data_IF_749884268866
#
_entry.id   IF_749884268866
#
_cell.length_a   1.000
_cell.length_b   1.000
_cell.length_c   1.000
_cell.angle_alpha   90.00
_cell.angle_beta   90.00
_cell.angle_gamma   90.00
#
_symmetry.space_group_name_H-M   'P 1'
#
loop_
_entity.id
_entity.type
_entity.pdbx_description
1 polymer ?
#
# COMPACT_ATOMS: atom_id res chain seq x y z
N UNK A 1 17.08 16.75 1.48
CA UNK A 1 16.89 18.42 1.16
C UNK A 1 17.26 18.55 -0.13
N UNK A 2 18.33 18.32 -0.23
CA UNK A 2 18.87 18.83 -1.93
C UNK A 2 17.60 17.88 -3.02
N UNK A 3 17.72 17.14 -2.82
CA UNK A 3 16.17 16.29 -4.05
C UNK A 3 14.91 16.70 -3.58
N UNK A 4 14.61 17.26 -2.29
CA UNK A 4 13.49 18.25 -2.11
C UNK A 4 13.83 19.85 -2.79
N UNK A 5 14.40 20.33 -2.69
CA UNK A 5 14.78 21.82 -2.94
C UNK A 5 14.71 21.47 -4.70
N UNK A 6 15.13 20.50 -5.37
CA UNK A 6 15.00 20.44 -6.73
C UNK A 6 13.56 19.87 -7.28
N UNK A 7 13.02 19.25 -6.17
CA UNK A 7 11.52 18.63 -6.73
C UNK A 7 10.93 19.89 -6.80
N UNK A 8 11.22 21.02 -5.88
CA UNK A 8 10.32 21.77 -5.52
C UNK A 8 10.49 23.00 -6.73
N UNK A 9 11.40 22.94 -7.22
CA UNK A 9 11.72 24.23 -8.61
C UNK A 9 11.22 23.42 -9.93
N UNK A 10 11.15 21.81 -10.01
CA UNK A 10 10.13 21.48 -11.38
C UNK A 10 9.25 21.00 -11.47
N UNK A 11 8.33 20.61 -10.35
CA UNK A 11 7.56 20.15 -9.63
C UNK A 11 6.75 18.63 -9.67
N UNK A 12 7.86 18.31 -9.15
CA UNK A 12 8.12 16.91 -9.06
C UNK A 12 7.93 16.46 -7.55
N UNK A 13 6.59 15.53 -7.17
CA UNK A 13 6.47 14.69 -6.02
C UNK A 13 7.56 14.10 -5.47
N UNK A 14 7.96 14.36 -4.27
CA UNK A 14 8.94 13.13 -3.45
C UNK A 14 7.75 12.08 -3.06
N UNK A 15 8.49 11.28 -3.14
CA UNK A 15 7.58 9.81 -2.33
C UNK A 15 8.94 9.47 -1.09
N UNK A 16 8.41 9.24 -0.44
CA UNK A 16 9.39 8.82 0.84
C UNK A 16 9.01 7.49 1.18
N UNK A 17 9.77 6.59 1.71
CA UNK A 17 10.01 5.62 2.56
C UNK A 17 10.47 6.19 3.67
N UNK A 18 9.64 5.92 4.85
CA UNK A 18 10.10 6.64 6.00
C UNK A 18 10.18 6.09 7.06
N UNK A 19 11.26 5.62 7.51
CA UNK A 19 11.71 4.61 8.44
C UNK A 19 13.31 5.06 9.23
N UNK A 20 13.49 4.89 10.43
CA UNK A 20 14.78 5.58 10.73
C UNK A 20 15.73 4.05 10.37
N UNK A 21 16.48 3.61 9.57
CA UNK A 21 17.29 2.86 9.30
C UNK A 21 18.37 2.73 10.17
N UNK A 22 19.13 4.04 10.87
CA UNK A 22 20.00 3.72 11.54
C UNK A 22 19.70 2.87 13.08
N UNK A 23 18.62 3.54 13.34
CA UNK A 23 17.85 3.19 14.74
C UNK A 23 17.51 1.48 14.42
N UNK A 24 17.21 1.39 13.62
CA UNK A 24 16.60 -0.34 12.89
C UNK A 24 17.81 -1.13 12.94
N UNK A 25 18.91 -0.97 12.65
CA UNK A 25 20.42 -1.27 12.00
C UNK A 25 20.53 -1.50 13.59
N UNK A 26 20.88 -0.94 14.63
CA UNK A 26 20.99 -1.14 15.67
C UNK A 26 20.05 -2.35 16.79
N UNK A 27 18.62 -1.96 16.46
CA UNK A 27 17.56 -2.83 17.44
C UNK A 27 18.43 -4.34 16.01
N UNK A 28 18.07 -4.35 15.11
CA UNK A 28 18.47 -6.18 14.29
C UNK A 28 19.53 -6.93 15.04
N UNK A 29 20.36 -5.93 14.80
CA UNK A 29 22.00 -6.63 15.42
C UNK A 29 21.67 -7.02 16.60
N UNK A 30 21.02 -6.15 17.67
CA UNK A 30 20.90 -6.46 19.26
C UNK A 30 19.71 -7.98 19.42
N UNK A 31 19.22 -8.11 18.67
CA UNK A 31 18.00 -8.80 18.35
C UNK A 31 18.52 -10.34 18.09
N UNK A 32 19.49 -10.40 16.60
CA UNK A 32 20.29 -11.56 16.34
C UNK A 32 21.45 -12.13 17.73
N UNK A 33 22.18 -10.96 18.29
CA UNK A 33 22.63 -11.04 19.08
C UNK A 33 22.01 -12.09 20.93
N UNK A 34 21.34 -11.81 20.78
CA UNK A 34 20.31 -12.57 21.47
C UNK A 34 19.87 -13.86 21.47
N UNK A 35 19.76 -14.31 19.99
CA UNK A 35 19.42 -15.46 19.42
C UNK A 35 18.42 -14.87 19.03
N UNK A 36 17.66 -14.18 18.98
CA UNK A 36 16.18 -13.32 18.15
C UNK A 36 16.05 -13.47 16.58
N UNK A 37 16.06 -14.72 16.04
CA UNK A 37 16.24 -15.10 15.13
C UNK A 37 14.92 -14.80 13.88
N UNK A 38 14.25 -15.40 14.20
CA UNK A 38 12.41 -15.58 14.09
C UNK A 38 11.90 -14.45 12.97
N UNK A 39 11.15 -14.52 12.05
CA UNK A 39 10.36 -13.69 11.23
C UNK A 39 9.61 -12.41 12.13
N UNK A 40 9.13 -12.94 13.43
CA UNK A 40 8.66 -11.75 14.48
C UNK A 40 9.56 -10.90 14.45
N UNK A 41 10.93 -11.07 14.74
CA UNK A 41 11.88 -9.57 15.23
C UNK A 41 12.21 -9.25 13.93
N UNK A 42 11.77 -8.95 12.51
CA UNK A 42 11.52 -8.34 11.66
C UNK A 42 10.66 -7.33 11.92
N UNK A 43 9.05 -7.87 12.57
CA UNK A 43 8.17 -6.69 12.87
C UNK A 43 8.94 -5.56 14.28
N UNK A 44 9.31 -6.33 15.33
CA UNK A 44 9.27 -5.82 16.63
C UNK A 44 10.57 -5.23 16.60
N UNK A 45 11.78 -5.28 15.48
CA UNK A 45 13.11 -4.34 15.52
C UNK A 45 12.44 -3.37 14.78
N UNK A 46 11.53 -2.97 14.04
CA UNK A 46 11.15 -1.43 13.43
C UNK A 46 9.73 -1.03 14.17
N UNK A 47 10.35 -0.93 15.35
CA UNK A 47 8.68 -0.12 15.96
C UNK A 47 7.82 1.28 15.34
N UNK A 48 6.91 1.35 15.48
CA UNK A 48 6.11 2.27 14.80
C UNK A 48 6.47 3.55 15.19
N UNK A 49 7.51 4.08 16.19
CA UNK A 49 8.31 5.27 16.48
C UNK A 49 9.50 5.38 15.52
N UNK A 50 9.73 4.76 15.18
CA UNK A 50 11.15 5.02 14.10
C UNK A 50 10.27 4.80 12.55
N UNK A 51 9.26 4.82 12.40
CA UNK A 51 8.51 5.47 11.48
C UNK A 51 8.03 6.67 11.66
N UNK A 52 7.40 7.00 12.53
CA UNK A 52 6.93 8.47 12.91
C UNK A 52 7.96 9.59 13.01
N UNK A 53 9.17 9.10 13.77
CA UNK A 53 10.39 9.75 13.32
C UNK A 53 10.75 10.11 12.18
N UNK A 54 10.73 9.09 10.92
CA UNK A 54 11.06 9.18 9.75
C UNK A 54 9.96 9.77 9.12
N UNK A 55 8.80 10.14 9.64
CA UNK A 55 7.71 10.97 8.50
C UNK A 55 8.19 12.51 9.33
N UNK A 56 8.24 12.68 10.82
CA UNK A 56 8.43 14.09 10.84
C UNK A 56 8.90 14.87 10.63
N UNK A 57 10.78 13.74 9.97
CA UNK A 57 11.93 14.64 9.83
C UNK A 57 11.43 14.99 8.16
N UNK A 58 11.23 14.10 7.36
CA UNK A 58 10.89 14.32 5.93
C UNK A 58 9.49 15.75 5.99
N UNK A 59 8.61 15.47 6.76
CA UNK A 59 7.92 16.61 6.46
C UNK A 59 8.87 17.85 7.22
N UNK A 60 9.37 17.83 7.92
CA UNK A 60 10.51 19.04 8.03
C UNK A 60 11.15 19.56 7.06
N UNK A 61 12.05 18.86 6.72
CA UNK A 61 12.67 18.93 5.57
C UNK A 61 11.68 19.48 4.14
N UNK A 62 10.51 18.74 3.94
CA UNK A 62 9.80 19.26 3.00
C UNK A 62 9.76 20.84 3.25
N UNK A 63 9.16 21.03 4.59
CA UNK A 63 8.47 22.68 4.86
C UNK A 63 9.74 23.16 4.39
N UNK A 64 11.35 23.45 4.89
CA UNK A 64 12.17 23.93 4.64
C UNK A 64 12.66 23.70 2.43
N UNK A 65 12.51 22.99 2.50
CA UNK A 65 12.09 23.17 0.68
C UNK A 65 10.83 23.80 0.11
N UNK A 66 10.15 23.73 0.67
CA UNK A 66 8.43 24.15 0.01
C UNK A 66 8.43 23.07 -1.16
N UNK A 67 8.55 21.93 -1.01
CA UNK A 67 8.03 20.62 -1.67
C UNK A 67 7.32 20.05 -1.15
N UNK A 68 6.29 19.47 -2.15
CA UNK A 68 5.59 18.31 -1.97
C UNK A 68 5.62 17.53 -1.42
N UNK A 69 5.35 16.52 -0.29
CA UNK A 69 6.06 15.73 0.56
C UNK A 69 4.23 13.97 0.08
N UNK A 70 4.63 13.03 -0.26
CA UNK A 70 4.01 11.49 -0.40
C UNK A 70 4.49 10.70 0.34
N UNK A 71 4.29 10.21 1.55
CA UNK A 71 4.83 8.91 2.58
C UNK A 71 3.69 8.22 1.64
N UNK A 72 4.95 6.52 1.31
CA UNK A 72 4.51 5.94 0.70
C UNK A 72 4.22 4.61 1.80
N UNK A 73 3.15 3.95 1.96
CA UNK A 73 3.09 2.79 2.56
C UNK A 73 2.93 2.72 4.25
N UNK A 74 1.94 3.98 4.85
CA UNK A 74 2.29 4.32 6.04
C UNK A 74 1.55 3.06 6.16
N UNK A 75 1.96 2.55 7.42
CA UNK A 75 1.61 1.73 8.21
C UNK A 75 0.92 1.86 9.58
N UNK A 76 1.33 2.81 10.53
CA UNK A 76 1.13 3.37 11.73
C UNK A 76 0.73 4.09 12.02
N UNK A 77 -0.41 4.70 13.56
CA UNK A 77 -0.88 5.35 13.77
C UNK A 77 -0.21 6.47 14.36
N UNK A 78 1.28 6.39 15.30
CA UNK A 78 2.13 7.00 14.96
C UNK A 78 2.25 8.13 13.96
N UNK A 79 2.71 7.47 12.67
CA UNK A 79 3.15 8.06 11.42
C UNK A 79 1.51 8.80 10.64
N UNK A 80 0.92 8.35 11.14
CA UNK A 80 -0.76 8.85 10.67
C UNK A 80 -0.40 10.32 11.20
N UNK A 81 -0.62 10.48 13.24
CA UNK A 81 -0.40 11.30 13.52
C UNK A 81 0.25 12.72 13.45
N UNK A 82 1.65 12.47 12.55
CA UNK A 82 2.96 13.37 12.17
C UNK A 82 2.03 14.02 10.58
N UNK A 83 1.96 13.10 9.67
CA UNK A 83 0.98 13.66 8.44
C UNK A 83 -0.32 14.34 8.53
N UNK A 84 -1.49 14.10 9.84
CA UNK A 84 -2.39 15.01 10.11
C UNK A 84 -1.86 16.26 10.80
N UNK A 85 -1.10 16.20 11.41
CA UNK A 85 -0.25 17.74 12.30
C UNK A 85 0.46 18.39 11.37
N UNK A 86 0.93 17.83 9.94
CA UNK A 86 1.28 18.41 9.13
C UNK A 86 0.28 18.98 8.18
N UNK A 87 -0.91 17.78 7.82
CA UNK A 87 -1.72 18.81 6.86
C UNK A 87 -3.07 19.82 7.86
N UNK A 88 -2.95 19.56 9.16
CA UNK A 88 -3.45 21.09 9.81
C UNK A 88 -2.76 22.03 9.82
N UNK A 89 -1.39 22.08 9.74
CA UNK A 89 -0.60 23.24 9.37
C UNK A 89 -0.72 23.72 7.87
N UNK A 90 -1.39 22.88 6.92
CA UNK A 90 -1.92 23.66 5.99
C UNK A 90 -0.45 23.01 4.24
N UNK A 91 0.55 22.27 5.41
CA UNK A 91 1.83 21.44 4.56
C UNK A 91 0.87 20.81 2.99
N UNK A 92 1.35 20.85 2.31
CA UNK A 92 1.12 19.80 1.10
C UNK A 92 2.31 18.63 1.18
N UNK A 93 1.43 17.85 2.41
CA UNK A 93 1.67 16.39 2.68
C UNK A 93 0.59 15.74 2.60
N UNK A 94 0.86 14.36 1.83
CA UNK A 94 0.54 13.12 1.51
C UNK A 94 0.81 12.05 1.65
N UNK A 95 -0.14 10.82 1.88
CA UNK A 95 0.17 9.77 2.42
C UNK A 95 -1.08 8.59 1.90
N UNK A 96 0.01 7.91 1.70
CA UNK A 96 -0.64 6.26 1.19
C UNK A 96 -0.76 5.30 2.34
N UNK A 97 -1.86 4.39 2.12
CA UNK A 97 -1.54 2.87 3.05
C UNK A 97 -2.04 1.84 2.31
N UNK A 98 -1.54 0.33 2.60
CA UNK A 98 -1.78 -0.42 1.81
C UNK A 98 -2.93 -1.97 2.14
N UNK A 99 -3.51 -2.42 1.35
CA UNK A 99 -4.49 -3.63 2.32
C UNK A 99 -4.00 -4.34 3.56
N UNK A 100 -2.33 -4.53 3.56
CA UNK A 100 -1.76 -5.38 4.48
C UNK A 100 -2.02 -5.05 5.89
N UNK A 101 -1.95 -3.62 6.08
CA UNK A 101 -1.52 -2.88 7.18
C UNK A 101 -3.39 -2.47 7.71
N UNK A 102 -4.63 -2.42 6.50
CA UNK A 102 -6.19 -2.79 6.98
C UNK A 102 -6.70 -4.18 7.40
N UNK A 103 -5.59 -5.24 6.73
CA UNK A 103 -6.63 -6.52 7.09
C UNK A 103 -5.55 -7.75 7.95
N UNK A 104 -4.46 -7.69 7.85
CA UNK A 104 -3.21 -8.13 8.47
C UNK A 104 -2.68 -7.55 9.52
N UNK A 105 -1.88 -8.24 10.83
CA UNK A 105 -1.65 -7.49 12.14
C UNK A 105 -0.38 -8.24 12.49
N UNK A 106 0.22 -7.81 12.93
CA UNK A 106 1.56 -8.22 13.66
C UNK A 106 1.42 -9.92 14.15
N UNK A 107 0.29 -10.78 14.24
CA UNK A 107 0.34 -11.91 14.50
C UNK A 107 0.75 -12.77 13.19
N UNK A 108 0.55 -12.04 12.46
CA UNK A 108 0.52 -13.05 11.39
C UNK A 108 2.16 -13.29 10.82
N UNK A 109 2.79 -12.53 11.48
CA UNK A 109 4.63 -12.60 12.02
C UNK A 109 4.56 -13.45 13.14
N UNK A 110 3.80 -13.88 13.76
CA UNK A 110 3.98 -14.85 14.75
C UNK A 110 3.22 -16.35 14.67
N UNK A 111 3.21 -16.87 13.22
CA UNK A 111 2.73 -18.17 12.54
C UNK A 111 3.48 -18.71 12.79
N UNK A 112 3.99 -19.86 13.32
CA UNK A 112 4.61 -21.25 13.51
C UNK A 112 5.87 -21.10 12.90
N UNK A 113 6.81 -21.74 13.56
CA UNK A 113 8.14 -22.30 12.10
C UNK A 113 8.59 -21.19 11.54
N UNK A 114 8.39 -21.52 10.07
CA UNK A 114 9.14 -20.22 9.35
C UNK A 114 7.38 -19.61 8.41
N UNK A 115 6.59 -19.63 8.76
CA UNK A 115 5.71 -19.31 7.96
C UNK A 115 4.94 -18.00 7.99
N UNK A 116 5.34 -17.16 9.18
CA UNK A 116 5.23 -16.08 9.79
C UNK A 116 6.25 -15.18 8.56
N UNK A 117 7.31 -15.97 7.80
CA UNK A 117 8.47 -15.24 6.92
C UNK A 117 7.35 -14.30 6.08
N UNK A 118 5.87 -15.30 5.34
CA UNK A 118 5.22 -14.87 4.20
C UNK A 118 4.52 -13.65 4.68
N UNK A 119 4.90 -12.93 5.85
CA UNK A 119 4.20 -11.68 5.98
C UNK A 119 5.38 -10.30 6.44
N UNK A 120 6.73 -10.62 5.96
CA UNK A 120 7.70 -9.94 6.22
C UNK A 120 7.20 -8.78 4.91
N UNK A 121 7.96 -7.43 5.78
CA UNK A 121 7.44 -6.37 4.32
C UNK A 121 7.93 -5.38 5.28
N UNK A 122 8.44 -3.90 4.58
CA UNK A 122 9.13 -3.44 5.28
C UNK A 122 8.47 -1.91 5.24
N UNK A 123 7.09 -0.98 5.51
CA UNK A 123 7.49 -0.97 7.16
C UNK A 123 6.61 -2.07 7.33
N UNK A 124 6.71 -2.89 8.51
CA UNK A 124 6.47 -3.97 8.94
C UNK A 124 4.29 -4.20 9.57
N UNK A 125 4.03 -5.39 9.55
CA UNK A 125 3.19 -5.30 10.16
C UNK A 125 2.65 -5.02 11.22
N UNK A 126 1.69 -4.54 11.98
CA UNK A 126 1.58 -3.62 13.42
C UNK A 126 0.78 -4.78 14.11
N UNK A 127 0.57 -3.95 15.57
CA UNK A 127 -0.41 -4.87 16.17
C UNK A 127 -1.72 -3.96 15.51
N UNK A 128 -3.20 -4.85 15.88
CA UNK A 128 -4.36 -5.07 15.39
C UNK A 128 -5.13 -3.35 15.45
N UNK A 129 -4.71 -2.70 16.45
CA UNK A 129 -5.07 -1.43 16.93
C UNK A 129 -4.95 -0.54 16.14
N UNK A 130 -4.14 -0.94 15.33
CA UNK A 130 -3.39 0.30 14.42
C UNK A 130 -4.43 0.35 13.35
N UNK A 131 -4.97 -0.40 12.96
CA UNK A 131 -5.67 -0.53 11.55
C UNK A 131 -7.19 0.51 11.83
N UNK A 132 -7.62 0.71 12.78
CA UNK A 132 -8.74 1.44 13.00
C UNK A 132 -8.21 2.86 12.52
N UNK A 133 -6.96 3.29 13.29
CA UNK A 133 -6.49 4.64 13.00
C UNK A 133 -6.09 4.74 11.13
N UNK A 134 -5.85 3.80 10.79
CA UNK A 134 -5.71 3.74 9.34
C UNK A 134 -6.83 4.01 8.99
N UNK A 135 -8.06 3.04 8.89
CA UNK A 135 -9.68 2.92 8.96
C UNK A 135 -10.31 4.36 8.85
N UNK A 136 -9.91 5.39 9.62
CA UNK A 136 -10.46 6.91 10.37
C UNK A 136 -9.41 7.52 9.55
N UNK A 137 -8.21 7.76 8.61
CA UNK A 137 -7.52 8.18 8.05
C UNK A 137 -7.85 8.07 7.29
N UNK A 138 -7.97 7.00 6.78
CA UNK A 138 -9.00 6.72 5.14
C UNK A 138 -10.13 7.85 4.87
N UNK A 139 -11.58 7.35 5.95
CA UNK A 139 -12.40 8.15 6.28
C UNK A 139 -12.44 9.90 6.60
N UNK A 140 -11.21 10.69 6.70
CA UNK A 140 -11.01 12.03 7.04
C UNK A 140 -10.52 12.08 5.83
N UNK A 141 -9.78 11.68 5.04
CA UNK A 141 -8.98 12.19 3.68
C UNK A 141 -7.57 12.42 4.44
N UNK A 142 -6.92 11.90 5.80
CA UNK A 142 -6.10 11.83 5.94
C UNK A 142 -5.01 10.93 5.53
N UNK A 143 -5.42 10.12 4.89
CA UNK A 143 -4.89 9.01 3.76
C UNK A 143 -5.58 9.25 2.70
N UNK A 144 -5.12 9.38 1.80
CA UNK A 144 -5.37 9.80 0.09
C UNK A 144 -6.10 8.76 -0.63
N UNK A 145 -4.59 7.76 -0.37
CA UNK A 145 -4.34 6.89 -1.55
C UNK A 145 -4.18 5.15 -0.57
N UNK A 146 -4.42 4.33 -1.38
CA UNK A 146 -4.33 2.92 -0.90
C UNK A 146 -3.82 2.60 -2.31
N UNK A 147 -2.45 1.65 -1.90
CA UNK A 147 -1.81 1.15 -2.84
C UNK A 147 -1.78 -0.20 -2.74
N UNK A 148 -0.73 -1.06 -3.00
CA UNK A 148 -0.52 -2.36 -2.94
C UNK A 148 0.98 -2.42 -1.82
N UNK A 149 2.12 -1.80 -2.35
CA UNK A 149 3.48 -1.99 -2.01
C UNK A 149 3.52 -3.75 -2.84
N UNK A 150 3.12 -4.28 -4.10
CA UNK A 150 3.06 -5.62 -4.23
C UNK A 150 4.88 -5.52 -4.90
N UNK A 151 5.61 -6.72 -3.95
CA UNK A 151 6.66 -7.15 -3.98
C UNK A 151 6.74 -9.01 -3.71
N UNK A 152 6.41 -9.60 -4.53
CA UNK A 152 6.16 -10.93 -3.91
C UNK A 152 7.65 -11.78 -3.86
N UNK A 153 7.89 -12.40 -3.67
CA UNK A 153 8.92 -13.56 -3.71
C UNK A 153 8.40 -14.81 -3.34
N UNK A 154 8.65 -16.11 -4.10
CA UNK A 154 8.13 -17.24 -3.89
C UNK A 154 8.77 -17.85 -2.29
N UNK A 155 8.29 -18.75 -1.87
CA UNK A 155 8.79 -19.73 -0.85
C UNK A 155 10.23 -20.06 -1.01
N UNK A 156 10.63 -20.43 -1.71
CA UNK A 156 12.02 -20.61 -2.39
C UNK A 156 12.79 -19.43 -1.57
N UNK A 157 12.47 -18.51 -1.82
CA UNK A 157 13.37 -16.78 -1.99
C UNK A 157 13.02 -16.44 -0.75
N UNK A 158 11.90 -17.18 0.03
CA UNK A 158 11.74 -16.53 1.46
C UNK A 158 12.69 -17.36 2.62
N UNK A 159 12.81 -18.77 2.18
CA UNK A 159 13.82 -19.18 2.92
C UNK A 159 15.54 -19.15 2.64
N UNK A 160 16.00 -18.04 2.25
CA UNK A 160 17.26 -17.42 2.43
C UNK A 160 17.15 -16.82 3.75
N UNK A 161 16.41 -16.40 4.32
CA UNK A 161 15.96 -15.85 6.02
C UNK A 161 15.65 -17.06 7.15
N UNK A 162 15.57 -18.31 6.38
CA UNK A 162 15.78 -19.73 7.53
C UNK A 162 16.28 -19.55 8.69
N UNK A 163 17.25 -18.82 8.94
CA UNK A 163 17.92 -19.08 10.44
C UNK A 163 18.60 -17.44 10.81
N UNK A 164 18.13 -16.74 9.87
CA UNK A 164 18.33 -14.64 10.66
C UNK A 164 16.79 -14.15 9.13
N UNK A 165 16.16 -13.64 10.13
CA UNK A 165 15.06 -12.76 9.74
C UNK A 165 15.63 -11.73 8.90
N UNK A 166 16.87 -11.19 8.82
CA UNK A 166 17.38 -9.92 8.25
C UNK A 166 17.81 -10.37 7.37
N UNK A 167 17.69 -11.37 6.72
CA UNK A 167 17.74 -12.24 5.36
C UNK A 167 16.75 -12.67 4.36
N UNK A 168 15.19 -12.49 4.92
CA UNK A 168 13.94 -12.50 4.71
C UNK A 168 14.01 -11.43 3.53
N UNK A 169 13.54 -11.83 2.15
CA UNK A 169 13.12 -10.94 0.91
C UNK A 169 11.70 -10.22 1.72
N UNK A 170 11.77 -9.10 1.51
CA UNK A 170 10.86 -7.98 2.16
C UNK A 170 9.55 -7.88 1.23
N UNK A 171 8.48 -8.46 1.52
CA UNK A 171 7.43 -7.84 0.37
C UNK A 171 6.13 -8.63 0.13
N UNK A 172 5.00 -8.31 -0.06
CA UNK A 172 4.29 -8.92 0.29
C UNK A 172 3.19 -9.68 -1.62
N UNK A 173 2.09 -10.60 -1.99
CA UNK A 173 1.13 -10.64 -2.94
C UNK A 173 -0.06 -9.27 -2.80
N UNK A 174 -0.09 -8.51 -2.95
CA UNK A 174 -1.08 -7.67 -3.02
C UNK A 174 -2.34 -7.62 -3.91
N UNK A 175 -1.57 -6.94 -5.31
CA UNK A 175 -1.67 -6.47 -6.46
C UNK A 175 -2.93 -6.68 -6.63
N UNK A 176 -3.65 -8.53 -7.06
CA UNK A 176 -4.74 -8.49 -7.48
C UNK A 176 -6.07 -8.24 -6.32
N UNK A 177 -5.89 -8.70 -5.12
CA UNK A 177 -6.51 -8.58 -4.15
C UNK A 177 -6.99 -7.34 -3.57
N UNK A 178 -6.30 -6.03 -4.65
CA UNK A 178 -6.31 -5.07 -3.48
C UNK A 178 -7.69 -4.51 -3.96
N UNK A 179 -8.51 -4.33 -4.94
CA UNK A 179 -10.00 -3.59 -5.31
C UNK A 179 -11.15 -4.52 -4.16
N UNK A 180 -10.88 -6.25 -4.24
CA UNK A 180 -12.34 -6.48 -3.86
C UNK A 180 -12.06 -6.56 -2.23
N UNK A 181 -10.80 -6.57 -1.47
CA UNK A 181 -10.30 -6.45 -0.14
C UNK A 181 -10.92 -4.94 0.19
N UNK A 182 -10.59 -3.81 -0.46
CA UNK A 182 -11.17 -2.64 -0.12
C UNK A 182 -12.23 -2.58 -0.34
N UNK A 183 -13.03 -2.97 -1.14
CA UNK A 183 -14.41 -2.94 -1.52
C UNK A 183 -15.25 -3.95 0.14
N UNK A 184 -14.45 -4.75 0.18
CA UNK A 184 -14.94 -5.50 1.31
C UNK A 184 -15.12 -4.74 3.02
N UNK A 185 -13.75 -4.42 3.25
CA UNK A 185 -13.73 -3.58 4.45
C UNK A 185 -14.53 -2.09 4.29
N UNK A 186 -14.42 -1.31 2.79
CA UNK A 186 -14.81 -0.23 2.80
C UNK A 186 -16.17 0.19 2.82
N UNK A 187 -16.73 -0.76 2.25
CA UNK A 187 -18.16 -0.79 1.59
C UNK A 187 -19.14 -1.57 2.15
N UNK A 188 -19.14 -3.19 1.73
CA UNK A 188 -19.59 -3.86 2.73
C UNK A 188 -19.53 -4.27 4.17
N UNK A 189 -18.71 -3.97 4.78
CA UNK A 189 -18.79 -3.72 6.23
C UNK A 189 -18.73 -2.15 6.74
N UNK A 190 -19.60 -1.50 6.21
CA UNK A 190 -19.75 0.22 6.32
C UNK A 190 -18.58 1.32 6.43
N UNK A 191 -17.05 1.05 6.62
CA UNK A 191 -16.25 1.82 7.39
C UNK A 191 -16.40 2.92 5.88
N UNK A 192 -16.72 3.14 5.06
CA UNK A 192 -16.50 4.20 3.64
C UNK A 192 -17.22 3.91 3.42
N UNK A 193 -18.21 4.98 2.07
CA UNK A 193 -18.81 5.18 1.15
C UNK A 193 -18.31 5.02 -0.46
N UNK A 194 -18.98 4.11 -0.86
CA UNK A 194 -19.22 4.03 -2.68
C UNK A 194 -18.26 4.71 -3.20
N UNK A 195 -18.25 6.04 -3.42
CA UNK A 195 -17.26 7.38 -3.40
C UNK A 195 -16.30 7.26 -3.33
N UNK A 196 -16.31 6.96 -1.94
CA UNK A 196 -15.13 7.34 -1.17
C UNK A 196 -13.62 5.65 -1.14
N UNK A 197 -14.40 4.55 -1.61
CA UNK A 197 -13.48 3.34 -2.31
C UNK A 197 -12.94 3.63 -3.47
N UNK A 198 -14.07 4.28 -4.42
CA UNK A 198 -13.44 4.73 -5.78
C UNK A 198 -12.51 5.82 -6.05
N UNK A 199 -12.62 6.66 -5.49
CA UNK A 199 -11.63 7.48 -4.90
C UNK A 199 -10.76 7.22 -4.66
N UNK A 200 -10.36 6.83 -3.32
CA UNK A 200 -8.56 5.73 -2.80
C UNK A 200 -8.41 5.28 -3.71
N UNK A 201 -8.78 4.59 -4.34
CA UNK A 201 -8.60 3.16 -5.07
C UNK A 201 -8.13 4.01 -6.79
N UNK A 202 -8.84 4.71 -7.18
CA UNK A 202 -8.67 5.19 -8.68
C UNK A 202 -8.63 6.86 -8.89
N UNK A 203 -8.91 7.35 -8.39
CA UNK A 203 -9.26 8.82 -8.42
C UNK A 203 -8.23 10.20 -7.75
N UNK A 204 -7.66 9.37 -6.53
CA UNK A 204 -6.58 10.09 -5.85
C UNK A 204 -5.36 9.90 -6.41
N UNK A 205 -4.81 8.43 -6.99
CA UNK A 205 -3.57 8.44 -7.48
C UNK A 205 -3.74 9.16 -8.96
N UNK A 206 -4.77 8.71 -9.32
CA UNK A 206 -5.06 9.98 -10.97
C UNK A 206 -4.13 11.18 -10.83
N UNK A 207 -5.27 11.31 -9.89
CA UNK A 207 -4.69 13.07 -9.88
C UNK A 207 -3.70 13.38 -9.35
N UNK A 208 -2.96 12.49 -8.35
CA UNK A 208 -1.50 13.56 -7.43
C UNK A 208 -0.33 12.69 -8.43
N UNK A 209 -0.57 11.96 -9.70
CA UNK A 209 0.23 11.42 -10.57
C UNK A 209 -0.19 12.05 -11.55
N UNK A 210 -0.62 13.30 -12.02
CA UNK A 210 -0.80 13.26 -13.12
C UNK A 210 -1.31 13.30 -14.55
N UNK A 211 -2.61 12.22 -14.05
CA UNK A 211 -3.27 11.62 -15.24
C UNK A 211 -4.75 11.50 -15.00
N UNK A 212 -5.35 12.51 -14.36
CA UNK A 212 -6.99 12.99 -14.17
C UNK A 212 -6.90 14.26 -15.13
N UNK A 213 -8.18 14.00 -15.93
CA UNK A 213 -9.26 13.03 -15.97
C UNK A 213 -8.66 12.14 -16.87
N UNK A 214 -7.82 11.74 -17.68
CA UNK A 214 -7.70 10.96 -18.54
C UNK A 214 -8.11 9.38 -17.81
N UNK A 215 -7.71 9.36 -16.31
CA UNK A 215 -7.56 7.97 -15.89
C UNK A 215 -8.72 8.60 -14.37
N UNK A 216 -9.28 7.69 -13.44
CA UNK A 216 -9.26 7.80 -12.49
C UNK A 216 -11.23 8.40 -12.16
N UNK A 217 -11.61 8.25 -13.86
CA UNK A 217 -13.08 8.53 -13.55
C UNK A 217 -13.76 8.48 -14.67
N UNK A 218 -15.41 8.24 -14.81
CA UNK A 218 -15.68 8.50 -16.29
C UNK A 218 -16.90 8.99 -16.57
N UNK A 219 -15.93 9.71 -17.24
CA UNK A 219 -16.40 10.91 -18.24
C UNK A 219 -16.04 10.98 -19.81
N UNK A 220 -16.76 11.72 -20.35
CA UNK A 220 -16.54 11.65 -21.93
C UNK A 220 -14.90 12.02 -22.02
N UNK A 221 -14.45 11.70 -22.47
CA UNK A 221 -12.93 12.07 -22.95
C UNK A 221 -11.90 11.46 -21.88
N UNK A 222 -12.27 10.82 -20.93
CA UNK A 222 -11.69 10.07 -20.39
C UNK A 222 -10.71 8.44 -20.94
N UNK A 223 -9.55 7.74 -20.61
CA UNK A 223 -9.54 6.56 -21.22
C UNK A 223 -10.98 5.26 -20.67
N UNK A 224 -11.71 4.59 -21.53
CA UNK A 224 -12.30 3.40 -20.77
C UNK A 224 -11.67 2.64 -20.45
N UNK A 225 -10.99 2.66 -19.09
CA UNK A 225 -10.39 1.90 -17.89
C UNK A 225 -11.13 1.87 -17.34
N UNK A 226 -12.12 0.45 -17.47
CA UNK A 226 -13.52 0.39 -16.80
C UNK A 226 -13.70 -1.02 -15.94
N UNK A 227 -14.05 -1.20 -14.77
CA UNK A 227 -14.30 -2.19 -13.99
C UNK A 227 -15.59 -2.78 -13.63
N UNK A 228 -16.37 -3.73 -14.27
CA UNK A 228 -17.90 -4.34 -13.91
C UNK A 228 -17.41 -4.53 -12.63
N UNK A 229 -18.01 -4.54 -11.53
CA UNK A 229 -17.96 -5.34 -10.28
C UNK A 229 -19.23 -5.68 -9.64
N UNK A 230 -19.50 -7.07 -9.37
CA UNK A 230 -20.70 -7.25 -8.84
C UNK A 230 -20.86 -7.16 -7.10
N UNK A 231 -21.41 -6.31 -6.94
CA UNK A 231 -21.05 -6.22 -5.47
C UNK A 231 -21.54 -7.27 -3.73
N UNK A 232 -22.60 -8.35 -4.48
CA UNK A 232 -22.96 -9.20 -4.33
C UNK A 232 -22.28 -10.39 -4.29
N UNK A 233 -22.01 -10.78 -5.00
CA UNK A 233 -20.36 -12.06 -5.34
C UNK A 233 -20.16 -12.39 -4.74
N UNK A 234 -20.26 -13.52 -3.41
CA UNK A 234 -19.33 -13.88 -2.91
C UNK A 234 -17.66 -15.06 -3.16
N UNK A 235 -17.04 -14.87 -3.08
CA UNK A 235 -15.80 -15.98 -3.18
C UNK A 235 -14.58 -15.69 -1.80
N UNK A 236 -14.01 -16.70 -2.02
CA UNK A 236 -12.62 -17.34 -1.37
C UNK A 236 -11.28 -16.99 -1.58
N UNK A 237 -10.13 -16.12 -1.09
CA UNK A 237 -9.48 -15.49 -1.81
C UNK A 237 -8.22 -16.94 -1.76
N UNK A 238 -7.51 -17.70 -2.62
CA UNK A 238 -6.88 -18.32 -2.66
C UNK A 238 -5.36 -18.24 -3.48
N UNK A 239 -4.34 -18.63 -3.31
CA UNK A 239 -3.37 -19.08 -3.90
C UNK A 239 -3.45 -19.93 -5.03
N UNK A 240 -4.45 -20.79 -4.81
CA UNK A 240 -4.66 -21.78 -6.31
C UNK A 240 -6.03 -20.78 -7.22
N UNK A 241 -6.33 -19.65 -6.62
CA UNK A 241 -7.28 -19.24 -7.78
C UNK A 241 -6.60 -17.99 -8.41
N UNK A 242 -5.64 -17.34 -7.24
CA UNK A 242 -5.52 -15.98 -7.82
C UNK A 242 -4.32 -15.81 -9.34
N UNK A 243 -4.00 -15.28 -9.76
CA UNK A 243 -3.25 -14.64 -10.96
C UNK A 243 -1.84 -13.78 -10.79
N UNK A 244 -1.42 -13.83 -9.98
CA UNK A 244 -0.46 -13.65 -9.22
C UNK A 244 0.49 -14.87 -9.36
N UNK A 245 1.82 -14.31 -9.61
CA UNK A 245 2.98 -15.43 -9.66
C UNK A 245 3.87 -15.43 -8.66
N UNK A 246 2.83 -16.22 -7.69
CA UNK A 246 3.88 -16.67 -6.58
C UNK A 246 2.65 -17.67 -5.83
N UNK A 247 3.45 -18.18 -5.20
CA UNK A 247 3.53 -19.51 -4.57
C UNK A 247 2.55 -19.92 -3.04
N UNK A 248 2.33 -19.04 -2.72
CA UNK A 248 1.07 -18.66 -1.29
C UNK A 248 -0.01 -17.34 -1.62
N UNK A 249 -0.79 -17.41 -0.61
CA UNK A 249 -1.88 -16.02 -0.55
C UNK A 249 -1.56 -15.31 0.92
N UNK A 250 -1.20 -14.17 1.09
CA UNK A 250 -1.09 -13.77 2.45
C UNK A 250 -2.43 -13.42 2.77
N UNK A 251 -4.11 -13.54 2.62
CA UNK A 251 -5.16 -13.79 2.41
C UNK A 251 -6.15 -15.15 2.32
N UNK A 252 -5.32 -15.89 2.25
CA UNK A 252 -5.71 -17.26 2.13
C UNK A 252 -6.56 -17.59 3.11
N UNK A 253 -7.66 -18.26 2.10
CA UNK A 253 -9.47 -18.35 2.94
C UNK A 253 -9.79 -17.41 3.30
N UNK A 254 -9.43 -16.36 3.46
CA UNK A 254 -10.67 -15.01 3.64
C UNK A 254 -11.62 -15.01 2.54
N UNK A 255 -13.05 -14.99 3.22
CA UNK A 255 -13.99 -15.02 2.50
C UNK A 255 -14.49 -13.26 2.60
N UNK A 256 -14.49 -13.24 0.95
CA UNK A 256 -15.17 -11.71 0.50
C UNK A 256 -16.46 -11.32 -0.11
N UNK A 257 -16.92 -10.57 -0.17
CA UNK A 257 -18.49 -10.18 -0.84
C UNK A 257 -17.93 -9.27 -2.11
N UNK A 258 -18.44 -9.24 -2.84
CA UNK A 258 -17.88 -7.98 -3.94
C UNK A 258 -16.48 -8.78 -4.68
N UNK A 259 -17.21 -8.99 -5.97
CA UNK A 259 -16.03 -9.16 -7.25
C UNK A 259 -15.77 -8.50 -8.41
N UNK A 260 -14.46 -8.58 -8.93
CA UNK A 260 -14.62 -8.01 -10.30
C UNK A 260 -14.74 -9.03 -11.29
N UNK A 261 -15.94 -8.44 -11.93
CA UNK A 261 -16.53 -9.15 -13.24
C UNK A 261 -15.75 -9.09 -14.52
N UNK A 262 -15.31 -8.04 -14.87
CA UNK A 262 -15.01 -7.57 -15.86
C UNK A 262 -13.89 -6.53 -16.04
N UNK A 263 -13.09 -6.55 -16.78
CA UNK A 263 -12.14 -5.34 -16.70
C UNK A 263 -11.89 -5.09 -17.97
N UNK A 264 -12.50 -3.60 -18.40
CA UNK A 264 -11.74 -3.26 -19.93
C UNK A 264 -10.79 -2.22 -19.34
N UNK A 265 -9.96 -2.67 -20.95
CA UNK A 265 -8.77 -1.78 -20.81
C UNK A 265 -8.74 -0.75 -21.99
N UNK A 266 -9.06 0.24 -22.04
CA UNK A 266 -9.28 1.56 -23.11
C UNK A 266 -10.53 1.10 -23.83
N UNK A 267 -11.62 0.30 -23.52
CA UNK A 267 -12.94 -0.58 -24.12
C UNK A 267 -12.19 -1.60 -24.30
N UNK A 268 -11.04 -1.84 -24.04
CA UNK A 268 -11.07 -3.43 -24.79
C UNK A 268 -11.41 -4.14 -23.60
N UNK A 269 -12.09 -5.25 -23.95
CA UNK A 269 -12.41 -6.13 -22.52
C UNK A 269 -11.02 -7.07 -22.43
N UNK A 270 -10.47 -6.90 -21.14
CA UNK A 270 -9.10 -7.89 -21.11
C UNK A 270 -9.56 -8.83 -20.00
N UNK A 271 -10.23 -8.71 -18.93
CA UNK A 271 -10.70 -9.40 -17.95
C UNK A 271 -12.38 -10.27 -18.01
N UNK A 272 -12.60 -11.28 -18.17
CA UNK A 272 -13.91 -11.93 -17.93
C UNK A 272 -14.12 -12.74 -17.60
N UNK A 273 -14.90 -12.71 -15.88
CA UNK A 273 -14.46 -13.86 -14.70
C UNK A 273 -13.27 -14.35 -14.57
N UNK A 274 -12.70 -15.36 -14.33
CA UNK A 274 -11.57 -15.86 -14.31
C UNK A 274 -10.71 -15.89 -15.60
N UNK A 275 -11.24 -15.67 -16.76
CA UNK A 275 -10.10 -15.29 -18.01
C UNK A 275 -9.57 -14.25 -18.02
N UNK A 276 -8.59 -14.65 -18.55
CA UNK A 276 -7.60 -13.15 -19.33
C UNK A 276 -7.58 -13.34 -20.34
N UNK A 277 -8.62 -12.59 -21.58
CA UNK A 277 -8.38 -12.14 -22.56
C UNK A 277 -7.56 -11.06 -23.34
N UNK A 278 -6.73 -10.58 -22.62
CA UNK A 278 -5.47 -9.35 -22.67
C UNK A 278 -4.31 -9.99 -23.40
N UNK A 279 -3.05 -8.98 -23.90
CA UNK A 279 -2.40 -9.51 -24.80
C UNK A 279 -0.94 -8.49 -23.73
N UNK A 280 0.21 -8.71 -24.17
CA UNK A 280 1.20 -8.29 -23.32
C UNK A 280 1.68 -6.75 -23.86
N UNK A 281 1.03 -6.43 -25.15
CA UNK A 281 1.33 -5.03 -26.15
C UNK A 281 0.00 -4.49 -25.94
N UNK A 282 -1.38 -5.02 -25.15
CA UNK A 282 -2.30 -3.85 -24.71
C UNK A 282 -1.97 -2.78 -23.34
N UNK A 283 -1.03 -3.34 -22.75
CA UNK A 283 0.28 -1.74 -22.21
C UNK A 283 0.64 -0.62 -23.06
N UNK A 284 0.73 0.31 -22.42
CA UNK A 284 1.27 1.59 -22.74
C UNK A 284 1.81 2.55 -21.97
N UNK A 285 2.78 3.13 -22.12
CA UNK A 285 3.49 4.25 -20.78
C UNK A 285 2.48 5.32 -21.14
N UNK A 286 2.43 6.03 -20.14
CA UNK A 286 1.76 7.49 -19.79
C UNK A 286 2.46 8.40 -19.69
N UNK A 287 2.55 9.59 -20.18
CA UNK A 287 3.43 10.42 -19.59
C UNK A 287 2.23 11.25 -18.75
N UNK A 288 3.03 11.73 -17.77
CA UNK A 288 2.31 12.69 -17.13
C UNK A 288 2.73 13.75 -16.60
N UNK A 289 1.52 14.99 -16.22
CA UNK A 289 1.50 15.58 -15.82
C UNK A 289 1.79 16.45 -14.55
N UNK A 290 1.84 17.73 -14.08
CA UNK A 290 2.08 18.01 -12.60
C UNK A 290 0.96 17.16 -12.10
N UNK A 291 0.74 17.02 -10.53
CA UNK A 291 -0.03 17.13 -9.60
C UNK A 291 -1.17 17.98 -9.69
N UNK A 292 -2.25 17.59 -9.97
CA UNK A 292 -3.81 18.40 -9.53
C UNK A 292 -4.14 18.61 -8.09
N UNK A 293 -3.62 17.89 -6.97
CA UNK A 293 -3.29 18.21 -5.85
C UNK A 293 -2.67 19.16 -5.23
N UNK A 294 -1.76 20.01 -6.32
CA UNK A 294 -1.08 20.76 -5.33
C UNK A 294 -1.40 22.08 -6.25
N UNK A 295 -2.60 22.46 -6.58
CA UNK A 295 -3.39 23.73 -7.37
C UNK A 295 -4.63 23.95 -6.85
#
# INVERSE_FOLDING_TARGET
LRMMQQAAENGSLIQMHAENGIAIDVLREQAVERGDVAPLFHGTTRTPILEAEAVHRAIALSEVAGSPLYIVHLSSANALEEVVAARDRGLNVFAETCPQYLFLDLSDLERSEFEGSKFVCSPPLRPQEHQEHLWRGLRTNDLQVVATDHCPFCWEQKELGREDFRNIPNGLPTLEHRMELMYQGAVAEGRLSLNRWVEICSRAPAKMFGLYPRKGTIAPGSDADIVIFDPNSPHVLSVETHHMNVDYSCYEGMTMTGRVEKVLLRGKLIIDGADYLGKKSDGGYLVRDISSNLF
#
